data_IF_994036656306
#
_entry.id   IF_994036656306
#
_cell.length_a   1.000
_cell.length_b   1.000
_cell.length_c   1.000
_cell.angle_alpha   90.00
_cell.angle_beta   90.00
_cell.angle_gamma   90.00
#
_symmetry.space_group_name_H-M   'P 1'
#
loop_
_entity.id
_entity.type
_entity.pdbx_description
1 polymer ?
#
# COMPACT_ATOMS: atom_id res chain seq x y z
N UNK A 1 -9.17 1.34 1.41
CA UNK A 1 -7.92 1.59 2.55
C UNK A 1 -7.54 0.92 3.33
N UNK A 2 -5.99 0.34 3.95
CA UNK A 2 -5.69 -0.26 4.82
C UNK A 2 -4.53 0.57 5.52
N UNK A 3 -4.06 0.83 6.67
CA UNK A 3 -3.35 0.98 7.37
C UNK A 3 -2.91 0.12 8.04
N UNK A 4 -1.28 0.00 7.83
CA UNK A 4 -0.47 -1.13 8.35
C UNK A 4 0.24 -0.76 9.30
N UNK A 5 0.55 -1.58 10.60
CA UNK A 5 1.26 -0.99 11.74
C UNK A 5 2.47 -2.51 11.88
N UNK A 6 3.39 -2.16 11.61
CA UNK A 6 4.81 -2.96 12.18
C UNK A 6 5.70 -2.43 13.36
N UNK A 7 5.97 -3.56 13.81
CA UNK A 7 6.66 -3.27 15.01
C UNK A 7 8.54 -3.81 14.39
N UNK A 8 8.36 -4.42 14.00
CA UNK A 8 9.81 -4.83 13.16
C UNK A 8 10.28 -4.56 12.09
N UNK A 9 11.45 -4.25 11.60
CA UNK A 9 11.86 -3.82 10.46
C UNK A 9 11.67 -5.05 9.39
N UNK A 10 11.47 -6.80 10.16
CA UNK A 10 11.70 -7.95 9.47
C UNK A 10 10.25 -8.03 9.33
N UNK A 11 9.01 -7.77 9.30
CA UNK A 11 7.95 -7.72 8.75
C UNK A 11 7.19 -6.97 8.18
N UNK A 12 7.98 -5.88 7.75
CA UNK A 12 7.43 -4.89 6.98
C UNK A 12 6.85 -5.03 5.61
N UNK A 13 8.07 -5.78 4.94
CA UNK A 13 8.17 -6.49 3.14
C UNK A 13 7.19 -7.23 3.39
N UNK A 14 6.50 -8.27 4.05
CA UNK A 14 5.67 -9.07 4.38
C UNK A 14 4.07 -8.48 4.62
N UNK A 15 4.15 -7.83 5.57
CA UNK A 15 3.01 -6.79 6.34
C UNK A 15 2.33 -5.91 5.03
N UNK A 16 3.09 -5.20 4.04
CA UNK A 16 2.97 -4.60 2.85
C UNK A 16 2.76 -5.16 1.27
N UNK A 17 3.38 -6.27 1.34
CA UNK A 17 2.90 -7.09 0.43
C UNK A 17 1.21 -7.98 0.42
N UNK A 18 1.22 -8.08 2.06
CA UNK A 18 -0.17 -8.84 2.04
C UNK A 18 -1.34 -7.46 2.03
N UNK A 19 -0.76 -6.52 2.48
CA UNK A 19 -1.86 -5.23 2.58
C UNK A 19 -1.85 -5.17 0.89
N UNK A 20 -1.17 -4.70 -0.13
CA UNK A 20 -1.34 -4.90 -1.52
C UNK A 20 -2.13 -5.75 -1.98
N UNK A 21 -1.80 -6.95 -1.69
CA UNK A 21 -2.60 -8.10 -2.29
C UNK A 21 -4.40 -7.76 -2.34
N UNK A 22 -4.44 -7.27 -0.68
CA UNK A 22 -5.73 -6.84 -0.02
C UNK A 22 -6.36 -5.64 -0.94
N UNK A 23 -5.73 -4.59 -1.32
CA UNK A 23 -5.92 -4.00 -2.22
C UNK A 23 -6.26 -3.93 -3.33
N UNK A 24 -5.47 -4.85 -3.61
CA UNK A 24 -5.64 -5.07 -5.31
C UNK A 24 -7.15 -5.35 -6.12
N UNK A 25 -7.55 -6.31 -5.65
CA UNK A 25 -8.95 -6.59 -5.73
C UNK A 25 -10.07 -5.02 -6.44
N UNK A 26 -9.51 -4.21 -5.64
CA UNK A 26 -10.14 -2.79 -5.69
C UNK A 26 -9.32 -1.91 -6.75
N UNK A 27 -8.12 -2.25 -6.56
CA UNK A 27 -7.25 -1.27 -7.69
C UNK A 27 -7.39 -1.38 -9.16
N UNK A 28 -7.87 -2.69 -9.13
CA UNK A 28 -8.42 -3.29 -10.49
C UNK A 28 -9.72 -3.44 -11.18
N UNK A 29 -10.20 -3.70 -10.39
CA UNK A 29 -12.19 -3.28 -10.24
C UNK A 29 -11.83 -1.89 -10.82
N UNK A 30 -11.17 -1.28 -10.57
CA UNK A 30 -11.57 0.60 -10.80
C UNK A 30 -10.12 0.87 -12.14
N UNK A 31 -9.05 0.68 -12.46
CA UNK A 31 -8.22 0.83 -13.03
C UNK A 31 -7.61 1.62 -12.76
N UNK A 32 -6.96 1.73 -11.38
CA UNK A 32 -6.16 2.78 -10.98
C UNK A 32 -4.62 1.43 -10.29
N UNK A 33 -3.98 2.04 -10.00
CA UNK A 33 -3.19 1.79 -9.18
C UNK A 33 -2.80 1.42 -7.75
N UNK A 34 -1.57 1.30 -6.75
CA UNK A 34 -1.92 1.25 -5.33
C UNK A 34 -1.02 2.37 -4.98
N UNK A 35 -1.46 2.94 -4.11
CA UNK A 35 -0.41 3.82 -3.24
C UNK A 35 -0.03 3.20 -1.74
N UNK A 36 1.05 3.48 -1.53
CA UNK A 36 1.97 3.10 -0.03
C UNK A 36 2.53 4.38 0.14
N UNK A 37 1.99 4.81 1.60
CA UNK A 37 2.20 6.27 2.07
C UNK A 37 2.71 5.84 3.06
N UNK A 38 4.05 6.06 3.56
CA UNK A 38 4.62 6.07 5.11
C UNK A 38 3.61 7.30 6.06
N UNK A 39 3.01 6.94 6.93
CA UNK A 39 3.04 7.97 7.92
C UNK A 39 2.83 7.98 9.58
N UNK A 40 3.78 7.12 9.50
CA UNK A 40 4.78 7.29 10.77
C UNK A 40 6.37 6.59 10.75
N UNK A 41 5.97 6.25 12.07
CA UNK A 41 7.28 4.79 12.52
C UNK A 41 6.62 3.72 12.50
N UNK A 42 6.64 2.78 11.81
CA UNK A 42 6.49 1.44 11.21
C UNK A 42 4.81 2.01 10.97
N UNK A 43 4.44 2.75 10.95
CA UNK A 43 3.16 2.80 10.04
C UNK A 43 2.89 3.57 8.79
N UNK A 44 2.23 2.78 8.06
CA UNK A 44 1.99 2.66 6.48
C UNK A 44 0.42 2.72 6.04
N UNK A 45 -0.07 4.05 5.05
CA UNK A 45 -1.60 3.40 4.14
C UNK A 45 -0.96 2.79 3.18
N UNK A 46 -2.01 1.88 2.89
CA UNK A 46 -1.98 1.08 1.51
C UNK A 46 -3.54 1.20 1.07
N UNK A 47 -3.74 2.12 -0.15
CA UNK A 47 -4.67 2.32 -0.93
C UNK A 47 -4.51 2.22 -2.07
N UNK A 48 -5.77 1.73 -2.81
CA UNK A 48 -6.01 2.05 -4.12
C UNK A 48 -6.12 3.32 -4.23
N UNK A 49 -5.16 3.77 -5.63
CA UNK A 49 -5.06 5.26 -5.47
C UNK A 49 -5.11 5.73 -7.40
N UNK A 50 -6.00 6.87 -7.82
CA UNK A 50 -6.50 7.34 -9.24
C UNK A 50 -4.93 7.96 -9.48
N UNK A 51 -4.18 8.43 -9.09
CA UNK A 51 -2.54 9.01 -9.12
C UNK A 51 -1.51 8.09 -9.38
N UNK A 52 -1.58 6.86 -9.18
CA UNK A 52 -0.90 5.68 -9.50
C UNK A 52 -1.48 5.18 -10.83
N UNK A 53 -0.83 4.73 -11.84
CA UNK A 53 -1.82 3.78 -13.30
C UNK A 53 -1.79 2.64 -13.22
N UNK A 54 -2.97 2.07 -13.29
CA UNK A 54 -3.25 0.52 -13.36
C UNK A 54 -1.58 -0.28 -13.55
N UNK A 55 -2.20 -1.35 -12.61
CA UNK A 55 -1.19 -2.35 -12.54
C UNK A 55 0.33 -1.65 -12.26
N UNK A 56 0.39 -0.80 -11.41
CA UNK A 56 1.50 -0.31 -10.61
C UNK A 56 1.21 0.08 -9.03
N UNK A 57 2.72 -0.21 -8.90
CA UNK A 57 2.42 0.11 -6.62
C UNK A 57 3.41 1.32 -6.64
N UNK A 58 2.98 2.34 -6.18
CA UNK A 58 4.17 3.58 -5.79
C UNK A 58 4.12 3.51 -4.42
N UNK A 59 5.27 3.46 -3.57
CA UNK A 59 5.89 4.00 -2.43
C UNK A 59 6.27 5.39 -2.67
N UNK A 60 5.84 6.27 -1.55
CA UNK A 60 5.53 7.57 -1.24
C UNK A 60 6.13 7.93 0.26
N UNK A 61 7.48 8.27 0.54
CA UNK A 61 8.75 8.55 1.37
C UNK A 61 8.28 10.14 1.19
N UNK A 62 7.30 10.37 2.12
CA UNK A 62 7.17 12.11 2.77
C UNK A 62 8.43 12.05 3.69
#
# INVERSE_FOLDING_TARGET
MLEVNVSSAAELDEALENAVSLVMDSATHHKIGVMIMRIGIGSYVVRAHPAVPYGLVRQQHA
#
